data_IF_468247914898
#
_entry.id   IF_468247914898
#
_cell.length_a   1.000
_cell.length_b   1.000
_cell.length_c   1.000
_cell.angle_alpha   90.00
_cell.angle_beta   90.00
_cell.angle_gamma   90.00
#
_symmetry.space_group_name_H-M   'P 1'
#
loop_
_entity.id
_entity.type
_entity.pdbx_description
1 polymer ?
#
# COMPACT_ATOMS: atom_id res chain seq x y z
N UNK A 1 40.22 22.15 26.43
CA UNK A 1 40.34 20.81 25.71
C UNK A 1 38.85 20.07 25.92
N UNK A 2 37.86 20.64 26.76
CA UNK A 2 36.77 19.43 26.98
C UNK A 2 35.74 20.73 26.30
N UNK A 3 35.60 21.78 25.65
CA UNK A 3 34.96 22.52 25.00
C UNK A 3 34.78 22.27 23.28
N UNK A 4 35.98 21.58 22.93
CA UNK A 4 35.92 21.15 21.20
C UNK A 4 35.45 20.09 21.61
N UNK A 5 35.66 18.90 22.21
CA UNK A 5 34.58 17.58 22.14
C UNK A 5 33.65 17.54 22.21
N UNK A 6 32.96 18.72 23.24
CA UNK A 6 31.79 18.96 23.26
C UNK A 6 30.52 20.01 22.19
N UNK A 7 31.65 20.48 21.36
CA UNK A 7 30.88 21.37 19.93
C UNK A 7 31.24 20.44 19.07
N UNK A 8 31.98 19.14 19.25
CA UNK A 8 32.14 18.30 17.70
C UNK A 8 30.65 16.90 18.02
N UNK A 9 30.50 16.72 19.47
CA UNK A 9 29.61 16.21 20.02
C UNK A 9 28.43 16.59 18.99
N UNK A 10 27.72 18.17 19.93
CA UNK A 10 26.93 18.70 19.20
C UNK A 10 26.18 18.44 17.92
N UNK A 11 27.51 18.97 16.93
CA UNK A 11 27.84 18.91 15.60
C UNK A 11 27.23 17.63 15.26
N UNK A 12 27.68 15.86 15.89
CA UNK A 12 27.01 14.95 15.47
C UNK A 12 25.98 14.81 15.60
N UNK A 13 25.58 14.88 17.01
CA UNK A 13 23.77 14.48 17.09
C UNK A 13 22.93 15.51 16.12
N UNK A 14 23.32 16.80 15.86
CA UNK A 14 22.36 17.54 15.06
C UNK A 14 22.74 17.04 13.39
N UNK A 15 23.87 16.43 13.26
CA UNK A 15 23.74 15.69 11.58
C UNK A 15 23.03 14.30 11.68
N UNK A 16 22.84 13.51 12.94
CA UNK A 16 22.00 12.47 12.90
C UNK A 16 20.66 12.77 13.16
N UNK A 17 20.17 13.85 13.97
CA UNK A 17 19.04 14.62 13.69
C UNK A 17 18.71 14.83 12.56
N UNK A 18 19.04 15.29 12.09
CA UNK A 18 18.89 15.24 9.86
C UNK A 18 18.65 14.38 9.33
N UNK A 19 19.80 13.13 9.52
CA UNK A 19 19.49 12.14 8.69
C UNK A 19 17.93 11.43 8.91
N UNK A 20 17.71 11.40 10.86
CA UNK A 20 16.66 10.45 10.76
C UNK A 20 15.58 11.46 10.70
N UNK A 21 15.43 12.44 10.34
CA UNK A 21 14.03 13.21 9.95
C UNK A 21 13.85 13.03 8.66
N UNK A 22 15.23 13.04 7.52
CA UNK A 22 15.20 12.75 6.17
C UNK A 22 14.58 11.38 6.21
N UNK A 23 14.91 10.04 6.85
CA UNK A 23 14.42 8.88 6.75
C UNK A 23 13.07 9.29 7.38
N UNK A 24 12.61 9.84 8.42
CA UNK A 24 11.25 9.84 8.50
C UNK A 24 10.14 10.53 7.26
N UNK A 25 10.60 11.41 6.51
CA UNK A 25 9.78 12.02 5.49
C UNK A 25 9.56 11.04 4.41
N UNK A 26 10.93 9.98 4.03
CA UNK A 26 11.03 8.90 3.28
C UNK A 26 10.05 7.58 3.66
N UNK A 27 9.77 7.77 5.18
CA UNK A 27 8.82 6.75 5.35
C UNK A 27 7.52 7.37 5.20
N UNK A 28 7.34 8.61 5.75
CA UNK A 28 5.73 9.19 5.40
C UNK A 28 5.27 9.27 3.68
N UNK A 29 6.22 9.28 2.75
CA UNK A 29 5.72 9.28 1.59
C UNK A 29 5.99 7.91 0.84
N UNK A 30 6.76 6.87 1.51
CA UNK A 30 6.47 5.18 1.09
C UNK A 30 4.70 4.84 1.71
N UNK A 31 4.42 5.43 2.91
CA UNK A 31 3.17 5.46 3.71
C UNK A 31 2.28 6.03 2.65
N UNK A 32 1.95 6.94 1.93
CA UNK A 32 1.42 8.01 1.25
C UNK A 32 1.42 6.88 0.03
N UNK A 33 2.20 6.79 -0.72
CA UNK A 33 2.48 6.02 -1.81
C UNK A 33 1.68 4.58 -1.83
N UNK A 34 2.52 3.79 -0.63
CA UNK A 34 0.98 2.73 -0.34
C UNK A 34 -0.26 3.11 -0.43
N UNK A 35 -0.71 3.92 0.95
CA UNK A 35 -2.18 4.19 0.36
C UNK A 35 -3.08 4.27 -1.08
N UNK A 36 -1.86 5.73 -1.62
CA UNK A 36 -2.20 5.64 -2.89
C UNK A 36 -2.64 4.79 -3.76
N UNK A 37 -1.38 3.49 -4.07
CA UNK A 37 -1.80 2.67 -4.68
C UNK A 37 -2.73 1.51 -4.38
N UNK A 38 -3.42 1.60 -3.60
CA UNK A 38 -4.15 0.53 -2.58
C UNK A 38 -5.36 1.06 -3.21
N UNK A 39 -5.77 2.46 -3.05
CA UNK A 39 -6.87 3.19 -3.83
C UNK A 39 -7.05 2.95 -5.04
N UNK A 40 -5.60 3.19 -5.99
CA UNK A 40 -5.70 3.25 -7.50
C UNK A 40 -6.68 1.30 -7.63
N UNK A 41 -5.92 0.76 -7.07
CA UNK A 41 -5.87 -0.46 -7.53
C UNK A 41 -7.28 -0.93 -6.71
N UNK A 42 -7.69 -0.92 -6.03
CA UNK A 42 -9.60 -1.01 -5.61
C UNK A 42 -10.50 -0.49 -7.15
N UNK A 43 -10.07 1.04 -7.27
CA UNK A 43 -10.60 2.10 -8.33
C UNK A 43 -10.36 0.68 -10.14
N UNK A 44 -8.87 0.08 -9.87
CA UNK A 44 -9.05 -0.53 -11.10
C UNK A 44 -9.66 -2.01 -11.03
N UNK A 45 -10.06 -2.51 -10.46
CA UNK A 45 -10.67 -3.92 -9.86
C UNK A 45 -12.34 -3.19 -9.97
N UNK A 46 -12.98 -2.50 -9.92
CA UNK A 46 -14.34 -2.06 -9.83
C UNK A 46 -14.47 -1.73 -11.15
N UNK A 47 -13.44 -1.26 -12.28
CA UNK A 47 -13.65 -1.60 -13.73
C UNK A 47 -13.96 -2.37 -13.79
N UNK A 48 -12.50 -3.29 -13.65
CA UNK A 48 -12.61 -4.56 -13.98
C UNK A 48 -13.70 -5.42 -13.74
N UNK A 49 -14.16 -5.13 -12.86
CA UNK A 49 -15.29 -6.32 -12.00
C UNK A 49 -16.66 -5.24 -12.88
N UNK A 50 -16.92 -4.56 -13.38
CA UNK A 50 -18.09 -3.99 -14.09
C UNK A 50 -17.84 -4.33 -15.32
N UNK A 51 -16.74 -4.26 -15.97
CA UNK A 51 -16.97 -5.18 -17.57
C UNK A 51 -16.99 -6.78 -17.30
N UNK A 52 -16.16 -7.16 -16.50
CA UNK A 52 -16.67 -8.89 -15.92
C UNK A 52 -18.23 -9.15 -15.87
N UNK A 53 -19.45 -8.05 -15.32
CA UNK A 53 -20.16 -8.27 -14.68
C UNK A 53 -20.99 -7.98 -16.32
N UNK A 54 -21.16 -7.17 -17.09
CA UNK A 54 -21.60 -7.31 -18.11
C UNK A 54 -21.17 -8.17 -19.04
N UNK A 55 -19.91 -8.82 -19.07
CA UNK A 55 -19.70 -9.68 -20.06
C UNK A 55 -20.53 -11.08 -19.94
N UNK A 56 -20.52 -10.94 -18.33
CA UNK A 56 -21.01 -12.36 -17.79
C UNK A 56 -22.50 -12.06 -17.81
N UNK A 57 -23.07 -11.29 -17.87
CA UNK A 57 -24.48 -11.30 -18.38
C UNK A 57 -24.86 -10.96 -19.63
N UNK A 58 -24.23 -11.26 -20.87
CA UNK A 58 -24.49 -11.38 -21.88
C UNK A 58 -24.33 -12.76 -22.35
N UNK A 59 -23.23 -13.22 -22.16
CA UNK A 59 -22.81 -14.67 -22.28
C UNK A 59 -24.17 -15.76 -20.97
N UNK A 60 -24.06 -15.20 -20.15
CA UNK A 60 -25.24 -15.97 -19.62
C UNK A 60 -26.50 -15.92 -20.20
N UNK A 61 -27.01 -14.81 -20.73
CA UNK A 61 -28.52 -15.04 -21.61
C UNK A 61 -28.17 -15.72 -22.62
N UNK A 62 -26.92 -15.87 -23.15
CA UNK A 62 -26.96 -16.12 -24.71
C UNK A 62 -26.84 -18.02 -24.27
N UNK A 63 -26.04 -18.28 -23.26
CA UNK A 63 -26.38 -19.46 -22.65
C UNK A 63 -27.81 -20.33 -22.53
N UNK A 64 -28.81 -19.36 -21.77
CA UNK A 64 -29.22 -19.61 -21.16
C UNK A 64 -30.59 -19.62 -22.61
N UNK A 65 -30.69 -18.73 -23.92
CA UNK A 65 -31.08 -19.05 -25.05
C UNK A 65 -30.44 -20.45 -25.95
N UNK A 66 -29.35 -20.51 -25.97
CA UNK A 66 -29.02 -21.68 -26.48
C UNK A 66 -29.32 -23.14 -26.04
N UNK A 67 -29.28 -23.13 -24.24
CA UNK A 67 -29.81 -24.16 -23.97
C UNK A 67 -30.94 -24.80 -24.27
N UNK A 68 -32.19 -23.47 -24.24
CA UNK A 68 -33.33 -24.12 -24.91
C UNK A 68 -33.34 -24.72 -26.27
N UNK A 69 -32.94 -23.83 -27.04
CA UNK A 69 -32.60 -24.18 -28.00
C UNK A 69 -31.58 -25.67 -28.94
N UNK A 70 -30.82 -25.69 -27.87
CA UNK A 70 -30.55 -27.36 -27.84
C UNK A 70 -31.40 -28.11 -27.14
N UNK A 71 -32.10 -28.36 -26.55
CA UNK A 71 -33.38 -28.93 -25.67
C UNK A 71 -34.04 -29.05 -27.06
N UNK A 72 -34.52 -28.29 -27.75
CA UNK A 72 -35.73 -28.43 -29.03
C UNK A 72 -34.77 -29.16 -30.40
N UNK A 73 -33.48 -29.24 -30.04
CA UNK A 73 -32.65 -29.84 -31.25
C UNK A 73 -32.65 -28.76 -32.13
N UNK A 74 -32.45 -27.58 -32.35
CA UNK A 74 -32.56 -26.65 -32.97
C UNK A 74 -30.86 -25.84 -33.32
N UNK A 75 -30.02 -25.97 -32.60
CA UNK A 75 -28.62 -25.77 -32.47
C UNK A 75 -27.64 -27.21 -32.22
N UNK A 76 -26.60 -27.03 -32.80
CA UNK A 76 -25.55 -28.62 -32.71
C UNK A 76 -25.13 -28.62 -31.10
N UNK A 77 -25.18 -29.67 -30.20
CA UNK A 77 -24.01 -29.69 -29.08
C UNK A 77 -23.09 -28.83 -28.87
N UNK A 78 -21.61 -28.73 -30.10
CA UNK A 78 -20.67 -27.96 -29.97
C UNK A 78 -21.37 -26.61 -29.72
N UNK A 79 -22.28 -26.23 -30.58
CA UNK A 79 -22.75 -24.65 -30.61
C UNK A 79 -23.25 -24.33 -28.86
N UNK A 80 -23.97 -25.12 -28.35
CA UNK A 80 -24.45 -25.10 -26.99
C UNK A 80 -22.92 -25.52 -25.71
N UNK A 81 -22.21 -25.73 -25.89
CA UNK A 81 -21.32 -26.15 -25.00
C UNK A 81 -20.33 -24.99 -25.19
N UNK A 82 -20.07 -23.96 -26.51
CA UNK A 82 -19.37 -23.05 -26.65
C UNK A 82 -19.86 -21.72 -25.60
N UNK A 83 -21.26 -21.80 -25.58
CA UNK A 83 -21.97 -20.52 -25.15
C UNK A 83 -21.87 -21.17 -23.51
N UNK A 84 -22.16 -22.18 -23.14
CA UNK A 84 -21.60 -22.56 -21.73
C UNK A 84 -20.40 -22.63 -21.38
N UNK A 85 -19.16 -22.68 -21.84
CA UNK A 85 -17.85 -22.60 -21.99
C UNK A 85 -17.62 -21.21 -21.44
N UNK A 86 -18.36 -20.51 -22.48
CA UNK A 86 -18.21 -18.74 -22.35
C UNK A 86 -18.57 -18.24 -21.49
N UNK A 87 -19.80 -18.83 -21.06
CA UNK A 87 -20.12 -18.36 -19.30
C UNK A 87 -19.80 -18.37 -18.34
N UNK A 88 -19.06 -20.02 -18.26
CA UNK A 88 -17.92 -20.77 -17.20
C UNK A 88 -17.37 -19.97 -16.79
N UNK A 89 -16.33 -19.50 -18.21
CA UNK A 89 -15.14 -19.16 -18.03
C UNK A 89 -14.85 -17.60 -17.45
N UNK A 90 -15.78 -16.89 -18.35
CA UNK A 90 -15.52 -15.75 -17.52
C UNK A 90 -16.28 -15.35 -16.10
N UNK A 91 -17.44 -16.26 -15.70
CA UNK A 91 -17.62 -16.61 -14.29
C UNK A 91 -16.56 -17.04 -13.21
N UNK A 92 -15.75 -17.75 -13.56
CA UNK A 92 -14.60 -18.41 -12.76
C UNK A 92 -13.50 -16.86 -13.23
N UNK A 93 -13.16 -16.28 -14.37
CA UNK A 93 -11.97 -15.24 -14.71
C UNK A 93 -12.58 -14.32 -13.07
N UNK A 94 -13.99 -13.80 -13.21
CA UNK A 94 -14.43 -13.09 -12.18
C UNK A 94 -13.87 -13.24 -10.79
N UNK A 95 -14.32 -14.70 -10.29
CA UNK A 95 -13.96 -15.08 -9.23
C UNK A 95 -12.59 -14.72 -8.71
N UNK A 96 -11.49 -14.84 -9.62
CA UNK A 96 -10.39 -15.39 -9.36
C UNK A 96 -10.10 -13.30 -9.03
N UNK A 97 -10.41 -12.71 -10.31
CA UNK A 97 -9.43 -11.31 -10.13
C UNK A 97 -10.48 -10.66 -8.59
N UNK A 98 -11.60 -11.45 -7.94
CA UNK A 98 -11.62 -10.83 -6.37
C UNK A 98 -10.87 -11.81 -5.61
N UNK A 99 -10.21 -12.60 -5.57
CA UNK A 99 -9.61 -13.44 -5.05
C UNK A 99 -8.01 -12.35 -4.83
N UNK A 100 -7.81 -12.46 -6.04
CA UNK A 100 -6.95 -11.70 -6.08
C UNK A 100 -6.49 -10.15 -5.66
N UNK A 101 -7.76 -9.86 -5.30
CA UNK A 101 -7.66 -8.33 -5.06
C UNK A 101 -7.54 -8.25 -3.64
N UNK A 102 -8.10 -9.42 -2.73
CA UNK A 102 -8.21 -9.53 -1.49
C UNK A 102 -7.07 -9.82 -1.10
N UNK A 103 -6.11 -10.52 -1.54
CA UNK A 103 -4.39 -11.21 -1.07
C UNK A 103 -4.14 -9.44 -1.17
N UNK A 104 -4.01 -9.17 -2.74
CA UNK A 104 -3.42 -7.58 -2.46
C UNK A 104 -3.55 -6.56 -1.69
N UNK A 105 -5.21 -6.41 -0.62
CA UNK A 105 -5.59 -5.93 -0.34
C UNK A 105 -4.58 -5.95 0.96
N UNK A 106 -5.05 -7.25 1.92
CA UNK A 106 -4.55 -7.89 2.72
C UNK A 106 -2.85 -7.44 3.16
N UNK A 107 -1.92 -7.57 1.95
CA UNK A 107 -1.17 -7.45 1.66
C UNK A 107 -0.48 -5.54 2.00
N UNK A 108 -1.31 -5.21 1.55
CA UNK A 108 -1.16 -3.86 1.20
C UNK A 108 -1.27 -3.47 2.81
N UNK A 109 -2.70 -3.87 3.34
CA UNK A 109 -2.91 -3.38 5.02
C UNK A 109 -1.91 -3.63 6.23
N UNK A 110 -1.17 -4.79 5.85
CA UNK A 110 0.02 -5.31 6.79
C UNK A 110 1.41 -4.11 6.08
N UNK A 111 1.66 -3.72 4.94
CA UNK A 111 2.74 -3.34 4.57
C UNK A 111 2.32 -1.59 5.34
N UNK A 112 0.71 -0.89 5.33
CA UNK A 112 0.54 -0.58 5.85
C UNK A 112 0.78 -0.43 7.39
N UNK A 113 0.53 -0.81 7.93
CA UNK A 113 0.80 -0.99 9.42
C UNK A 113 2.39 -1.35 9.73
N UNK A 114 2.81 -1.74 9.10
CA UNK A 114 4.43 -1.79 9.57
C UNK A 114 5.13 -0.54 9.14
N UNK A 115 4.79 0.08 8.26
CA UNK A 115 5.23 1.44 8.27
C UNK A 115 4.54 2.67 9.01
N UNK A 116 3.63 2.35 9.83
CA UNK A 116 3.28 3.51 10.54
C UNK A 116 3.81 2.89 11.74
N UNK A 117 3.60 1.65 12.44
CA UNK A 117 4.42 1.72 13.42
C UNK A 117 6.13 1.90 13.37
N UNK A 118 6.47 1.65 12.52
CA UNK A 118 8.02 2.35 12.06
C UNK A 118 8.29 3.89 12.25
N UNK A 119 7.43 4.57 11.35
CA UNK A 119 6.96 6.00 11.79
C UNK A 119 6.77 6.37 12.97
N UNK A 120 5.95 6.15 13.61
CA UNK A 120 5.68 6.69 15.43
C UNK A 120 7.21 5.74 16.05
N UNK A 121 7.63 4.84 15.98
CA UNK A 121 8.94 4.72 16.46
C UNK A 121 9.90 5.25 16.00
N UNK A 122 9.75 6.53 14.98
CA UNK A 122 11.50 7.15 14.03
C UNK A 122 10.51 8.53 14.93
N UNK A 123 9.40 8.91 15.07
CA UNK A 123 9.10 9.96 15.35
C UNK A 123 9.11 10.36 17.16
N UNK A 124 9.13 9.17 17.75
CA UNK A 124 10.00 8.68 19.13
C UNK A 124 10.63 9.21 19.75
N UNK A 125 11.78 8.67 18.29
CA UNK A 125 13.28 8.94 18.52
C UNK A 125 13.62 10.08 18.15
N UNK A 126 13.11 10.61 17.44
CA UNK A 126 13.68 12.41 16.63
C UNK A 126 12.77 13.28 18.31
N UNK A 127 11.85 12.96 18.71
CA UNK A 127 11.71 13.94 19.72
C UNK A 127 12.24 13.69 21.23
N UNK A 128 13.09 12.41 21.40
CA UNK A 128 13.93 12.54 22.16
C UNK A 128 15.01 12.66 21.94
N UNK A 129 15.80 13.05 20.86
CA UNK A 129 17.39 13.50 20.33
C UNK A 129 16.79 14.95 20.29
N UNK A 130 15.65 15.40 20.06
CA UNK A 130 15.58 17.00 19.92
C UNK A 130 15.26 17.27 21.63
N UNK A 131 14.99 16.76 22.38
CA UNK A 131 14.92 16.90 24.24
C UNK A 131 16.60 17.37 24.44
N UNK A 132 17.37 15.93 24.22
CA UNK A 132 18.95 15.66 24.49
C UNK A 132 19.61 16.84 23.94
N UNK A 133 19.54 17.47 22.39
CA UNK A 133 19.78 18.81 22.30
C UNK A 133 19.39 19.79 22.45
N UNK A 134 17.98 20.16 23.05
CA UNK A 134 17.91 21.20 24.06
C UNK A 134 18.69 21.31 25.31
N UNK A 135 18.09 20.23 26.13
CA UNK A 135 19.01 20.19 27.41
C UNK A 135 21.15 20.45 27.13
N UNK A 136 21.30 19.59 26.33
CA UNK A 136 22.67 20.22 25.96
C UNK A 136 23.37 21.74 25.29
N UNK A 137 22.29 22.58 24.91
CA UNK A 137 22.53 23.76 24.58
C UNK A 137 22.17 24.56 25.99
N UNK A 138 21.16 24.32 26.54
CA UNK A 138 20.89 25.19 27.74
C UNK A 138 21.75 24.71 28.90
N UNK A 139 22.70 23.75 28.83
CA UNK A 139 23.58 23.52 29.75
C UNK A 139 24.92 23.92 29.21
N UNK A 140 24.70 24.67 28.37
CA UNK A 140 26.36 25.43 28.00
C UNK A 140 26.53 27.35 28.31
N UNK A 141 25.99 27.33 29.19
CA UNK A 141 26.48 28.64 29.60
C UNK A 141 27.68 28.84 30.83
N UNK A 142 28.50 28.62 30.76
CA UNK A 142 29.18 28.99 31.29
C UNK A 142 30.60 29.38 30.12
N UNK A 143 31.20 30.31 30.14
CA UNK A 143 31.78 31.63 30.19
C UNK A 143 32.54 31.15 31.61
N UNK A 144 33.74 30.40 31.41
CA UNK A 144 34.55 30.20 31.93
C UNK A 144 35.81 31.10 31.05
N UNK A 145 35.77 32.38 31.01
CA UNK A 145 36.97 32.83 30.64
C UNK A 145 38.34 32.14 31.96
N UNK A 146 39.15 31.70 31.50
CA UNK A 146 40.10 30.95 31.92
C UNK A 146 41.91 31.33 31.02
N UNK A 147 42.81 32.17 31.04
CA UNK A 147 44.15 32.48 30.71
C UNK A 147 44.81 31.59 30.20
#
# INVERSE_FOLDING_TARGET
QGDLILKLENQRLMLDFVNRETEMYDLINNLENTRLRLRQDKFTLRKTLSELDFQIQQAKADFDRNNKLFQDKVISQQEWERSKNTYERLSQQRDIEVENQKFQEENSLTQIKQLEGTLERTKLNLTMMKENLANLSVRAPVSGLLS
#
